data_IF_148848625267
#
_entry.id   IF_148848625267
#
_cell.length_a   1.000
_cell.length_b   1.000
_cell.length_c   1.000
_cell.angle_alpha   90.00
_cell.angle_beta   90.00
_cell.angle_gamma   90.00
#
_symmetry.space_group_name_H-M   'P 1'
#
loop_
_entity.id
_entity.type
_entity.pdbx_description
1 polymer ?
#
# COMPACT_ATOMS: atom_id res chain seq x y z
N UNK A 1 -19.83 -9.60 12.38
CA UNK A 1 -19.77 -9.87 11.37
C UNK A 1 -19.05 -10.69 10.97
N UNK A 2 -18.71 -12.12 10.61
CA UNK A 2 -17.48 -12.74 9.94
C UNK A 2 -16.94 -11.93 8.40
N UNK A 3 -15.22 -11.84 8.86
CA UNK A 3 -14.80 -11.61 7.90
C UNK A 3 -14.91 -12.69 6.82
N UNK A 4 -15.40 -13.67 6.69
CA UNK A 4 -15.51 -14.83 5.77
C UNK A 4 -16.64 -13.68 4.64
N UNK A 5 -17.63 -13.77 4.95
CA UNK A 5 -18.86 -13.14 4.68
C UNK A 5 -18.21 -12.13 3.93
N UNK A 6 -17.05 -10.90 4.48
CA UNK A 6 -16.23 -9.76 3.61
C UNK A 6 -15.79 -10.32 2.12
N UNK A 7 -15.21 -11.74 2.64
CA UNK A 7 -14.75 -12.09 1.31
C UNK A 7 -15.09 -12.00 0.04
N UNK A 8 -16.40 -12.79 0.11
CA UNK A 8 -17.50 -13.40 -1.24
C UNK A 8 -17.50 -11.86 -1.93
N UNK A 9 -18.04 -10.71 -0.79
CA UNK A 9 -18.82 -9.54 -1.64
C UNK A 9 -18.01 -8.31 -1.76
N UNK A 10 -16.73 -8.31 -0.74
CA UNK A 10 -16.04 -6.75 -0.33
C UNK A 10 -14.85 -6.56 -1.35
N UNK A 11 -14.53 -7.91 -1.77
CA UNK A 11 -13.01 -7.80 -3.01
C UNK A 11 -13.26 -7.89 -3.87
N UNK A 12 -13.89 -6.71 -5.03
CA UNK A 12 -14.26 -7.09 -6.50
C UNK A 12 -12.84 -6.43 -6.99
N UNK A 13 -12.06 -7.66 -7.75
CA UNK A 13 -11.47 -6.89 -8.90
C UNK A 13 -11.99 -6.82 -10.03
N UNK A 14 -12.03 -5.86 -10.92
CA UNK A 14 -12.69 -5.27 -12.18
C UNK A 14 -11.59 -4.52 -12.48
N UNK A 15 -11.29 -4.63 -14.30
CA UNK A 15 -10.51 -4.00 -14.77
C UNK A 15 -11.26 -3.51 -16.07
N UNK A 16 -12.56 -3.23 -16.25
CA UNK A 16 -13.30 -3.18 -17.40
C UNK A 16 -13.75 -1.86 -16.90
N UNK A 17 -14.04 -0.46 -17.72
CA UNK A 17 -13.91 0.66 -17.91
C UNK A 17 -15.81 0.75 -17.26
N UNK A 18 -16.59 0.01 -17.62
CA UNK A 18 -17.98 0.29 -17.83
C UNK A 18 -18.04 -0.62 -16.38
N UNK A 19 -18.06 -2.01 -15.71
CA UNK A 19 -17.81 -2.48 -14.82
C UNK A 19 -17.68 -1.91 -13.35
N UNK A 20 -16.54 -1.29 -13.63
CA UNK A 20 -15.47 -0.86 -12.15
C UNK A 20 -16.45 0.60 -11.46
N UNK A 21 -17.12 0.94 -12.54
CA UNK A 21 -18.05 2.41 -11.86
C UNK A 21 -19.01 1.93 -10.91
N UNK A 22 -19.62 0.77 -10.69
CA UNK A 22 -20.74 0.08 -10.35
C UNK A 22 -20.03 -0.79 -9.38
N UNK A 23 -18.87 -1.86 -9.56
CA UNK A 23 -18.23 -1.91 -8.43
C UNK A 23 -17.38 -1.48 -7.30
N UNK A 24 -16.77 0.21 -8.03
CA UNK A 24 -16.63 1.21 -6.91
C UNK A 24 -17.65 1.28 -6.04
N UNK A 25 -18.98 1.40 -6.46
CA UNK A 25 -20.17 1.67 -5.87
C UNK A 25 -20.25 1.39 -4.59
N UNK A 26 -20.16 0.25 -4.54
CA UNK A 26 -20.15 -0.76 -3.72
C UNK A 26 -19.13 -0.90 -2.88
N UNK A 27 -18.52 -1.31 -2.97
CA UNK A 27 -17.31 -0.86 -1.76
C UNK A 27 -16.67 0.44 -1.44
N UNK A 28 -16.14 0.65 -0.67
CA UNK A 28 -15.83 1.57 0.50
C UNK A 28 -14.25 2.22 0.38
N UNK A 29 -13.51 1.16 -0.39
CA UNK A 29 -12.07 1.92 -0.82
C UNK A 29 -12.06 1.27 -2.12
N UNK A 30 -10.78 1.73 -2.64
CA UNK A 30 -9.97 1.46 -3.95
C UNK A 30 -8.70 1.52 -3.64
N UNK A 31 -8.30 0.22 -4.11
CA UNK A 31 -6.64 0.01 -4.20
C UNK A 31 -6.10 0.31 -5.75
N UNK A 32 -5.67 0.91 -6.62
CA UNK A 32 -5.75 1.39 -7.66
C UNK A 32 -3.70 0.62 -7.92
N UNK A 33 -3.40 -0.80 -8.53
CA UNK A 33 -2.08 -1.29 -8.54
C UNK A 33 -1.60 -1.24 -9.89
N UNK A 34 -0.65 -0.84 -10.38
CA UNK A 34 -0.20 -0.10 -11.60
C UNK A 34 0.38 -1.79 -12.16
N UNK A 35 0.67 -2.68 -11.46
CA UNK A 35 1.26 -3.97 -12.05
C UNK A 35 1.87 -4.68 -13.31
N UNK A 36 -0.01 -4.48 -13.24
CA UNK A 36 -0.33 -4.88 -15.47
C UNK A 36 -0.91 -3.87 -16.08
N UNK A 37 -0.45 -3.59 -16.70
CA UNK A 37 -1.27 -2.20 -17.60
C UNK A 37 -1.41 -2.54 -19.09
N UNK A 38 -2.81 -2.37 -19.41
CA UNK A 38 -2.94 -2.37 -21.40
C UNK A 38 -3.99 -1.33 -21.10
N UNK A 39 -4.30 -0.32 -22.41
CA UNK A 39 -5.52 0.56 -22.80
C UNK A 39 -6.45 -0.02 -22.10
N UNK A 40 -7.17 -0.85 -21.69
CA UNK A 40 -8.08 -1.27 -20.90
C UNK A 40 -7.98 -1.25 -19.58
N UNK A 41 -7.44 -1.60 -18.79
CA UNK A 41 -7.03 -1.60 -17.68
C UNK A 41 -6.44 0.09 -16.99
N UNK A 42 -6.12 0.64 -17.72
CA UNK A 42 -5.52 2.15 -17.48
C UNK A 42 -6.74 3.30 -17.68
N UNK A 43 -7.38 2.89 -18.58
CA UNK A 43 -9.13 3.52 -18.20
C UNK A 43 -9.83 3.24 -17.49
N UNK A 44 -9.74 1.77 -17.29
CA UNK A 44 -10.56 1.00 -15.74
C UNK A 44 -10.29 1.88 -14.47
N UNK A 45 -8.83 1.92 -14.82
CA UNK A 45 -8.03 2.82 -13.33
C UNK A 45 -8.49 4.42 -12.98
N UNK A 46 -8.68 4.84 -13.98
CA UNK A 46 -9.12 6.33 -13.91
C UNK A 46 -10.73 6.77 -14.19
N UNK A 47 -11.05 5.67 -14.77
CA UNK A 47 -12.84 5.64 -13.66
C UNK A 47 -13.25 5.19 -12.73
N UNK A 48 -12.56 4.19 -12.08
CA UNK A 48 -12.85 3.61 -10.87
C UNK A 48 -12.13 5.22 -9.78
N UNK A 49 -10.86 5.16 -10.07
CA UNK A 49 -10.29 6.23 -9.21
C UNK A 49 -11.49 7.94 -9.34
N UNK A 50 -11.82 8.13 -10.58
CA UNK A 50 -12.63 8.97 -10.42
C UNK A 50 -14.11 9.06 -9.42
N UNK A 51 -14.62 7.54 -9.95
CA UNK A 51 -16.17 7.77 -9.14
C UNK A 51 -15.64 7.55 -7.59
N UNK A 52 -14.48 6.84 -7.35
CA UNK A 52 -13.89 6.72 -5.84
C UNK A 52 -14.18 8.18 -5.11
N UNK A 53 -13.49 9.52 -5.56
CA UNK A 53 -13.51 10.71 -5.90
C UNK A 53 -14.46 11.25 -5.42
N UNK A 54 -15.79 10.67 -6.41
CA UNK A 54 -17.17 10.98 -6.12
C UNK A 54 -17.73 11.19 -4.94
N UNK A 55 -17.22 9.74 -4.72
CA UNK A 55 -18.38 8.99 -3.70
C UNK A 55 -17.50 9.11 -1.87
N UNK A 56 -16.28 10.09 -2.00
CA UNK A 56 -15.88 10.11 -0.75
C UNK A 56 -14.61 8.67 -0.46
N UNK A 57 -14.83 7.86 -1.54
CA UNK A 57 -14.31 6.45 -0.56
C UNK A 57 -12.41 6.77 -0.45
N UNK A 58 -12.16 5.84 0.28
CA UNK A 58 -10.73 5.64 0.52
C UNK A 58 -9.96 5.36 -0.79
N UNK A 59 -9.12 5.90 -1.14
CA UNK A 59 -8.21 5.58 -2.56
C UNK A 59 -6.38 5.31 -1.83
N UNK A 60 -6.22 4.64 -2.44
CA UNK A 60 -4.39 3.76 -2.29
C UNK A 60 -4.01 3.59 -3.42
N UNK A 61 -3.07 4.15 -4.33
CA UNK A 61 -2.20 3.97 -5.25
C UNK A 61 -0.65 2.91 -4.89
N UNK A 62 -0.73 2.22 -5.59
CA UNK A 62 0.36 1.09 -5.48
C UNK A 62 1.22 1.20 -6.79
N UNK A 63 2.12 1.80 -6.88
CA UNK A 63 2.43 1.91 -8.47
C UNK A 63 3.90 1.12 -8.61
N UNK A 64 3.84 0.00 -8.73
CA UNK A 64 4.08 -0.77 -9.08
C UNK A 64 5.03 -0.75 -10.20
N UNK A 65 6.15 -1.01 -9.53
CA UNK A 65 7.38 -0.68 -11.33
C UNK A 65 7.49 0.80 -11.99
N UNK A 66 6.96 1.65 -11.35
CA UNK A 66 7.34 3.05 -11.81
C UNK A 66 8.38 3.17 -11.67
N UNK A 67 9.50 3.76 -12.54
CA UNK A 67 10.67 3.79 -12.85
C UNK A 67 11.16 3.03 -13.92
N UNK A 68 10.70 1.31 -14.27
CA UNK A 68 10.62 0.35 -14.93
C UNK A 68 10.70 0.49 -15.92
N UNK A 69 9.48 0.90 -16.33
CA UNK A 69 9.03 1.66 -17.96
C UNK A 69 8.37 3.18 -17.74
N UNK A 70 8.71 3.52 -18.86
CA UNK A 70 7.63 4.85 -19.25
C UNK A 70 6.20 4.57 -19.14
N UNK A 71 5.56 3.39 -19.33
CA UNK A 71 4.40 3.65 -19.52
C UNK A 71 3.59 3.43 -18.20
N UNK A 72 5.08 3.25 -17.16
CA UNK A 72 4.41 2.64 -15.44
C UNK A 72 4.46 3.63 -15.01
N UNK A 73 5.45 4.46 -15.49
CA UNK A 73 5.99 5.77 -14.67
C UNK A 73 4.76 7.00 -15.29
N UNK A 74 4.73 7.03 -16.29
CA UNK A 74 3.96 8.03 -16.67
C UNK A 74 2.06 7.99 -16.36
N UNK A 75 1.50 6.05 -16.53
CA UNK A 75 0.22 6.09 -15.79
C UNK A 75 0.42 6.39 -14.53
N UNK A 76 0.86 6.06 -13.55
CA UNK A 76 1.38 6.57 -12.19
C UNK A 76 1.36 7.91 -11.61
N UNK A 77 1.80 9.14 -12.37
CA UNK A 77 2.31 10.57 -12.07
C UNK A 77 0.85 10.74 -12.80
N UNK A 78 0.07 10.50 -13.90
CA UNK A 78 -0.97 10.81 -14.79
C UNK A 78 -2.17 10.50 -13.75
N UNK A 79 -2.27 8.95 -12.72
CA UNK A 79 -3.09 9.12 -12.03
C UNK A 79 -2.88 9.86 -10.70
N UNK A 80 -1.83 10.64 -10.22
CA UNK A 80 -1.80 11.29 -9.23
C UNK A 80 -2.10 12.81 -9.28
N UNK A 81 -2.70 13.13 -10.56
CA UNK A 81 -2.79 14.61 -11.44
C UNK A 81 -4.51 14.40 -11.32
N UNK A 82 -4.83 13.63 -12.10
CA UNK A 82 -6.42 13.20 -12.03
C UNK A 82 -7.20 12.72 -10.91
N UNK A 83 -6.54 11.58 -9.99
CA UNK A 83 -7.16 10.72 -8.81
C UNK A 83 -6.62 11.66 -7.86
N UNK A 84 -7.40 11.98 -6.71
CA UNK A 84 -7.26 12.25 -5.41
C UNK A 84 -6.81 10.58 -4.34
N UNK A 85 -5.49 10.86 -4.00
CA UNK A 85 -5.33 9.39 -3.30
C UNK A 85 -5.38 10.37 -1.74
N UNK A 86 -6.03 9.08 -0.96
CA UNK A 86 -5.50 8.81 0.54
C UNK A 86 -4.19 8.34 0.75
N UNK A 87 -3.65 7.85 -0.10
CA UNK A 87 -1.99 6.82 0.22
C UNK A 87 -1.78 6.69 -0.95
N UNK A 88 -0.47 6.76 -1.09
CA UNK A 88 0.80 6.62 -2.17
C UNK A 88 1.68 5.13 -1.24
N UNK A 89 1.54 3.51 -1.66
CA UNK A 89 2.39 3.41 -0.89
C UNK A 89 3.16 2.36 -1.79
N UNK A 90 4.80 2.38 -1.63
CA UNK A 90 5.62 1.75 -2.82
C UNK A 90 7.06 1.64 -1.86
N UNK A 91 7.92 1.05 -2.41
CA UNK A 91 8.97 0.71 -2.61
C UNK A 91 9.89 2.28 -2.88
N UNK A 92 11.10 2.42 -1.82
CA UNK A 92 11.74 3.94 -2.12
C UNK A 92 12.15 4.41 -3.44
N UNK A 93 12.44 3.12 -4.49
CA UNK A 93 12.78 3.90 -5.70
C UNK A 93 11.49 4.15 -6.63
N UNK A 94 10.28 3.65 -6.37
CA UNK A 94 9.00 4.02 -6.90
C UNK A 94 8.72 5.14 -6.37
N UNK A 95 8.38 5.68 -5.20
CA UNK A 95 8.09 7.08 -4.72
C UNK A 95 9.07 8.16 -5.13
N UNK A 96 10.07 7.87 -4.85
CA UNK A 96 10.95 8.24 -5.83
C UNK A 96 11.07 9.11 -7.28
N UNK A 97 10.88 8.11 -8.32
CA UNK A 97 10.11 8.24 -9.23
C UNK A 97 8.84 8.99 -9.72
N UNK A 98 8.26 8.86 -8.27
CA UNK A 98 6.92 9.22 -8.50
C UNK A 98 7.42 11.28 -8.03
N UNK A 99 8.15 11.28 -7.11
CA UNK A 99 8.05 12.74 -6.83
C UNK A 99 8.83 13.36 -7.74
N UNK A 100 10.19 12.84 -8.81
CA UNK A 100 10.80 13.39 -9.93
C UNK A 100 9.82 13.50 -11.06
N UNK A 101 8.91 12.61 -11.63
CA UNK A 101 7.96 12.75 -12.78
C UNK A 101 7.07 13.64 -12.54
N UNK A 102 6.69 14.30 -11.23
CA UNK A 102 5.17 15.19 -10.82
C UNK A 102 5.99 16.59 -11.69
N UNK A 103 6.01 16.68 -12.41
CA UNK A 103 6.75 18.20 -12.83
C UNK A 103 6.77 19.42 -11.92
N UNK A 104 6.43 19.17 -10.98
CA UNK A 104 6.67 20.22 -9.52
C UNK A 104 7.85 19.80 -8.74
N UNK A 105 9.28 18.96 -9.19
CA UNK A 105 10.20 18.56 -8.17
C UNK A 105 11.19 19.51 -7.56
N UNK A 106 10.87 20.62 -7.82
CA UNK A 106 11.18 21.93 -6.70
C UNK A 106 10.95 21.67 -5.77
N UNK A 107 12.44 21.16 -4.89
CA UNK A 107 11.86 21.03 -3.76
C UNK A 107 11.77 19.66 -2.84
N UNK A 108 12.07 18.77 -3.81
CA UNK A 108 12.27 17.32 -2.81
C UNK A 108 13.97 16.66 -3.51
N UNK A 109 14.30 16.61 -2.48
CA UNK A 109 15.66 16.01 -2.80
C UNK A 109 15.76 14.86 -3.05
N UNK A 110 15.73 14.18 -4.39
CA UNK A 110 15.76 12.51 -4.98
C UNK A 110 16.89 12.31 -4.73
N UNK A 111 18.32 12.49 -4.06
CA UNK A 111 19.56 11.64 -3.16
C UNK A 111 19.35 10.91 -2.17
N UNK A 112 17.81 10.44 -1.63
CA UNK A 112 18.22 10.17 -1.15
C UNK A 112 18.29 8.00 -1.34
N UNK A 113 19.11 7.14 -0.70
CA UNK A 113 19.72 5.76 -1.14
C UNK A 113 18.60 4.77 -1.32
N UNK A 114 18.72 3.94 -2.45
CA UNK A 114 18.21 3.09 -2.72
C UNK A 114 17.23 2.52 -1.84
N UNK A 115 17.84 2.57 -0.60
CA UNK A 115 17.00 1.61 0.48
C UNK A 115 17.12 2.76 2.18
N UNK A 116 15.98 2.43 2.63
CA UNK A 116 15.76 3.24 3.99
C UNK A 116 16.92 2.46 5.33
N UNK A 117 17.84 3.02 5.87
CA UNK A 117 18.92 2.48 6.60
C UNK A 117 18.84 3.22 8.08
N UNK A 118 19.47 2.46 8.76
CA UNK A 118 19.44 3.14 10.15
C UNK A 118 20.60 4.47 9.90
N UNK A 119 21.29 4.54 9.02
CA UNK A 119 22.79 5.50 8.66
C UNK A 119 21.86 6.28 8.05
N UNK A 120 20.89 6.26 7.11
CA UNK A 120 20.19 7.06 6.35
C UNK A 120 18.77 7.85 6.89
N UNK A 121 18.28 7.45 8.03
CA UNK A 121 17.45 7.21 8.23
C UNK A 121 16.62 8.90 8.52
N UNK A 122 17.15 10.19 8.87
CA UNK A 122 16.88 10.86 8.78
C UNK A 122 16.50 11.70 7.14
N UNK A 123 17.42 11.48 6.70
CA UNK A 123 17.34 11.60 5.16
C UNK A 123 15.88 10.66 4.60
N UNK A 124 15.93 9.45 4.79
CA UNK A 124 14.41 9.26 4.40
C UNK A 124 13.10 9.34 5.19
N UNK A 125 13.51 9.78 6.03
CA UNK A 125 11.92 10.82 6.80
C UNK A 125 12.18 12.31 6.57
N UNK A 126 12.93 12.71 6.18
CA UNK A 126 12.93 14.16 5.65
C UNK A 126 12.16 14.18 3.63
N UNK A 127 12.56 13.33 3.35
CA UNK A 127 12.04 12.70 1.90
C UNK A 127 10.63 12.29 2.33
N UNK A 128 10.30 11.30 3.07
CA UNK A 128 8.55 10.92 3.06
C UNK A 128 7.97 12.04 3.88
N UNK A 129 7.80 12.86 4.62
CA UNK A 129 7.50 13.84 5.22
C UNK A 129 7.29 14.78 3.81
N UNK A 130 8.55 15.29 2.94
CA UNK A 130 8.56 16.25 1.99
C UNK A 130 7.89 15.53 0.93
N UNK A 131 8.10 14.53 0.51
CA UNK A 131 6.80 13.81 -0.42
C UNK A 131 5.25 13.93 -0.40
N UNK A 132 4.99 13.31 1.06
CA UNK A 132 3.54 13.37 1.86
C UNK A 132 3.67 14.42 1.11
N UNK A 133 3.69 15.99 2.00
CA UNK A 133 3.62 17.16 2.22
C UNK A 133 2.85 17.98 0.74
N UNK A 134 3.77 17.46 -0.23
CA UNK A 134 3.44 18.25 -1.82
C UNK A 134 2.33 17.10 -2.31
N UNK A 135 2.43 15.93 -1.94
CA UNK A 135 1.40 15.00 -3.12
C UNK A 135 0.16 15.30 -2.13
N UNK A 136 0.00 15.55 -0.86
CA UNK A 136 -1.54 16.05 -0.41
C UNK A 136 -1.82 14.65 0.32
N UNK A 137 -1.30 13.56 0.73
CA UNK A 137 -1.78 12.52 1.41
C UNK A 137 -0.70 11.97 2.37
N UNK A 138 -1.00 10.88 2.36
CA UNK A 138 -0.37 9.48 3.91
C UNK A 138 1.07 8.95 2.17
N UNK A 139 2.05 9.20 2.83
CA UNK A 139 3.32 8.23 2.06
C UNK A 139 3.56 6.89 2.80
N UNK A 140 3.32 5.74 2.46
CA UNK A 140 3.89 4.64 3.07
C UNK A 140 5.25 4.31 2.00
N UNK A 141 6.32 4.35 2.96
CA UNK A 141 7.47 3.88 2.06
C UNK A 141 7.90 2.51 2.75
N UNK A 142 8.36 1.07 1.58
CA UNK A 142 8.01 0.04 2.29
C UNK A 142 9.51 -0.75 2.27
N UNK A 143 10.20 -1.11 3.14
CA UNK A 143 11.81 -1.71 2.69
C UNK A 143 12.33 -2.52 3.96
N UNK A 144 13.55 -2.34 4.36
CA UNK A 144 13.96 -2.70 5.40
C UNK A 144 13.30 -2.29 6.97
N UNK A 145 13.64 -0.43 6.68
CA UNK A 145 12.48 0.08 7.59
C UNK A 145 11.75 0.58 6.76
N UNK A 146 10.79 0.54 7.53
CA UNK A 146 9.56 1.37 6.63
C UNK A 146 9.18 2.68 7.35
N UNK A 147 8.44 3.69 6.30
CA UNK A 147 8.04 4.97 7.23
C UNK A 147 6.81 5.54 6.47
N UNK A 148 6.10 5.64 7.40
CA UNK A 148 4.34 5.91 6.84
C UNK A 148 4.69 7.51 7.57
N UNK A 149 4.28 8.61 6.44
CA UNK A 149 4.20 9.79 6.75
C UNK A 149 2.71 10.64 6.12
N UNK A 150 2.63 11.24 7.06
CA UNK A 150 1.50 12.69 6.18
C UNK A 150 1.89 13.71 6.13
N UNK A 151 3.72 13.89 6.20
CA UNK A 151 4.34 15.54 6.13
C UNK A 151 4.31 16.23 6.95
N UNK A 152 3.58 15.68 8.16
CA UNK A 152 4.02 16.46 9.89
C UNK A 152 4.45 15.43 10.45
N UNK A 153 4.00 14.67 10.50
CA UNK A 153 4.02 12.84 11.27
C UNK A 153 5.27 11.90 10.77
N UNK A 154 5.69 11.46 11.03
CA UNK A 154 6.44 10.05 10.77
C UNK A 154 6.49 8.97 11.30
N UNK A 155 5.85 7.73 11.08
CA UNK A 155 6.00 6.74 12.15
C UNK A 155 7.17 5.89 11.15
N UNK A 156 7.98 5.37 11.93
CA UNK A 156 9.28 4.48 11.92
C UNK A 156 8.90 2.78 12.32
N UNK A 157 8.82 1.75 10.96
CA UNK A 157 8.91 0.81 11.70
C UNK A 157 9.70 0.08 10.78
N UNK A 158 10.49 -0.87 12.27
CA UNK A 158 11.32 -1.86 11.95
C UNK A 158 10.70 -3.69 12.04
N UNK A 159 9.58 -3.89 12.00
CA UNK A 159 9.47 -4.78 12.37
C UNK A 159 9.16 -6.05 11.03
N UNK A 160 9.22 -7.57 10.88
CA UNK A 160 9.52 -7.83 9.31
C UNK A 160 10.63 -8.64 9.55
N UNK A 161 10.54 -9.67 7.89
CA UNK A 161 12.08 -10.16 8.16
C UNK A 161 12.62 -10.10 6.20
N UNK A 162 13.74 -10.00 6.54
CA UNK A 162 14.17 -10.25 4.93
C UNK A 162 13.92 -11.11 4.03
N UNK A 163 13.13 -12.22 4.68
CA UNK A 163 12.62 -13.46 3.85
C UNK A 163 11.75 -12.68 3.18
N UNK A 164 10.61 -11.82 3.79
CA UNK A 164 9.61 -11.52 3.08
C UNK A 164 9.72 -10.72 1.49
N UNK A 165 10.86 -10.36 1.64
CA UNK A 165 11.78 -9.83 0.27
C UNK A 165 11.57 -10.76 -0.76
N UNK A 166 11.63 -12.13 -0.97
CA UNK A 166 12.08 -12.88 -1.49
C UNK A 166 10.18 -13.73 -2.26
N UNK A 167 9.72 -13.38 -1.41
CA UNK A 167 7.98 -13.57 -1.91
C UNK A 167 7.11 -12.52 -2.79
N UNK A 168 6.97 -12.96 -3.79
CA UNK A 168 6.08 -12.40 -4.60
C UNK A 168 4.73 -11.86 -4.44
N UNK A 169 4.38 -10.29 -4.08
CA UNK A 169 2.96 -10.35 -3.51
C UNK A 169 3.17 -9.58 -2.99
N UNK A 170 3.89 -9.71 -1.34
CA UNK A 170 3.72 -9.34 -0.30
C UNK A 170 3.14 -7.88 -0.26
N UNK A 171 4.37 -6.81 -1.37
CA UNK A 171 3.74 -5.50 -1.57
C UNK A 171 1.94 -5.51 -1.57
N UNK A 172 1.75 -6.40 -2.53
CA UNK A 172 0.27 -5.48 -3.55
C UNK A 172 -0.38 -5.81 -2.22
N UNK A 173 -0.34 -7.16 -1.37
CA UNK A 173 -1.10 -7.48 -0.33
C UNK A 173 -1.23 -6.89 0.74
N UNK A 174 -0.26 -6.10 0.49
CA UNK A 174 0.06 -4.80 2.17
C UNK A 174 -0.95 -3.58 1.48
N UNK A 175 -0.93 -3.42 0.36
CA UNK A 175 -2.00 -2.10 -0.19
C UNK A 175 -3.24 -2.39 0.01
N UNK A 176 -3.73 -3.56 -0.27
CA UNK A 176 -4.78 -4.14 -0.10
C UNK A 176 -5.49 -4.21 1.58
N UNK A 177 -4.66 -4.96 1.85
CA UNK A 177 -5.09 -4.50 3.55
C UNK A 177 -4.96 -3.31 3.89
N UNK A 178 -4.08 -2.34 4.02
CA UNK A 178 -4.01 -0.91 3.89
C UNK A 178 -5.12 -0.04 3.43
N UNK A 179 -5.58 -0.38 2.20
CA UNK A 179 -6.71 0.19 2.04
C UNK A 179 -8.06 -0.68 3.17
N UNK A 180 -8.21 -1.59 3.41
CA UNK A 180 -9.11 -1.56 3.98
C UNK A 180 -9.33 -1.60 5.77
N UNK A 181 -7.45 -1.16 6.17
CA UNK A 181 -7.71 -0.76 7.62
C UNK A 181 -7.63 1.11 7.38
N UNK A 182 -7.68 1.52 6.44
CA UNK A 182 -8.49 2.98 6.20
C UNK A 182 -9.81 3.42 5.78
N UNK A 183 -10.39 1.79 5.50
CA UNK A 183 -11.90 2.75 5.61
C UNK A 183 -12.55 1.95 6.62
N UNK A 184 -11.82 1.28 7.26
CA UNK A 184 -12.45 1.04 8.61
C UNK A 184 -11.91 2.14 9.81
N UNK A 185 -11.08 3.04 8.93
CA UNK A 185 -10.25 4.14 10.62
C UNK A 185 -10.72 5.27 9.64
N UNK A 186 -11.48 5.83 9.19
CA UNK A 186 -11.79 7.00 8.67
C UNK A 186 -11.02 8.02 8.84
N UNK A 187 -11.29 8.83 10.26
CA UNK A 187 -10.84 9.59 11.38
C UNK A 187 -9.29 9.39 11.64
N UNK A 188 -8.78 8.16 11.31
CA UNK A 188 -7.41 7.90 11.78
C UNK A 188 -6.91 7.47 10.55
N UNK A 189 -6.76 7.41 10.15
CA UNK A 189 -5.90 7.47 8.56
C UNK A 189 -4.35 7.21 8.69
N UNK A 190 -3.63 8.09 9.44
CA UNK A 190 -2.09 7.61 9.13
C UNK A 190 -1.96 6.58 9.87
N UNK A 191 -2.39 6.78 11.59
CA UNK A 191 -2.13 5.76 12.11
C UNK A 191 -3.19 4.17 11.68
N UNK A 192 -3.51 3.90 10.90
CA UNK A 192 -4.61 2.73 10.37
C UNK A 192 -3.67 2.40 9.41
N UNK A 193 -2.76 3.72 8.22
CA UNK A 193 -1.79 2.70 7.60
C UNK A 193 -0.49 2.38 8.15
N UNK A 194 -0.27 3.31 9.40
CA UNK A 194 1.15 2.56 10.07
C UNK A 194 0.83 1.05 10.63
N UNK A 195 -0.28 1.30 11.32
CA UNK A 195 -0.84 -0.36 11.54
C UNK A 195 -0.76 -1.41 10.70
N UNK A 196 -0.90 -0.97 9.46
CA UNK A 196 -1.43 -2.13 8.04
C UNK A 196 0.28 -2.90 8.06
N UNK A 197 1.13 -1.83 8.19
CA UNK A 197 2.26 -1.72 7.70
C UNK A 197 2.79 -2.87 8.55
N UNK A 198 2.57 -2.30 10.50
CA UNK A 198 3.03 -3.32 11.72
C UNK A 198 2.38 -4.89 11.13
N UNK A 199 1.42 -4.94 11.34
CA UNK A 199 0.42 -6.06 10.87
C UNK A 199 1.05 -6.78 10.00
N UNK A 200 1.76 -6.57 8.84
CA UNK A 200 2.22 -7.04 7.63
C UNK A 200 4.00 -7.94 8.43
N UNK A 201 4.51 -6.69 8.50
CA UNK A 201 5.60 -7.40 9.37
C UNK A 201 5.37 -8.31 10.42
N UNK A 202 4.53 -8.25 11.57
CA UNK A 202 4.40 -9.09 12.64
C UNK A 202 3.89 -10.50 11.81
N UNK A 203 3.11 -10.69 10.76
CA UNK A 203 2.55 -11.53 10.41
C UNK A 203 3.93 -12.64 9.10
N UNK A 204 4.33 -11.46 8.95
CA UNK A 204 6.01 -12.30 8.19
C UNK A 204 6.51 -12.94 9.46
N UNK A 205 6.77 -12.61 10.76
CA UNK A 205 7.52 -12.77 11.70
C UNK A 205 6.87 -14.16 12.32
N UNK A 206 5.48 -14.24 12.54
CA UNK A 206 4.98 -15.42 13.11
C UNK A 206 4.97 -16.52 11.77
N UNK A 207 4.53 -15.67 10.81
CA UNK A 207 4.58 -17.14 9.69
C UNK A 207 6.16 -17.60 9.39
N UNK A 208 7.17 -16.87 9.88
CA UNK A 208 8.29 -17.42 9.75
C UNK A 208 8.91 -18.50 10.78
N UNK A 209 8.40 -17.90 11.96
CA UNK A 209 8.40 -18.87 13.28
C UNK A 209 7.86 -20.39 12.79
N UNK A 210 6.99 -20.89 12.06
CA UNK A 210 6.11 -21.62 11.60
C UNK A 210 6.61 -22.29 10.64
N UNK A 211 8.04 -21.84 10.00
CA UNK A 211 9.04 -22.67 9.07
C UNK A 211 9.53 -23.79 9.00
N UNK A 212 9.32 -24.89 8.40
CA UNK A 212 9.74 -26.14 9.02
C UNK A 212 11.04 -26.51 7.62
N UNK A 213 12.44 -27.59 8.43
CA UNK A 213 13.48 -27.75 7.23
C UNK A 213 12.32 -28.44 5.37
N UNK A 214 12.47 -27.70 4.92
CA UNK A 214 12.51 -28.21 3.53
C UNK A 214 10.99 -27.05 3.27
N UNK A 215 10.62 -26.27 4.01
CA UNK A 215 9.63 -25.12 3.24
C UNK A 215 10.12 -24.47 2.36
N UNK A 216 9.44 -23.42 1.50
CA UNK A 216 9.70 -22.27 0.61
C UNK A 216 8.78 -21.61 0.88
N UNK A 217 9.23 -20.26 -0.42
CA UNK A 217 8.25 -19.30 -0.26
C UNK A 217 6.83 -19.58 -0.48
N UNK A 218 6.76 -20.45 -0.95
CA UNK A 218 4.94 -21.11 -1.13
C UNK A 218 4.47 -20.95 0.43
N UNK A 219 5.17 -21.83 0.46
CA UNK A 219 4.80 -22.29 2.16
C UNK A 219 4.57 -20.94 2.74
N UNK A 220 6.08 -20.20 3.11
CA UNK A 220 5.93 -19.09 3.82
C UNK A 220 4.93 -17.89 3.54
N UNK A 221 4.74 -17.82 2.04
CA UNK A 221 3.56 -16.88 2.16
C UNK A 221 2.04 -16.84 2.59
N UNK A 222 1.95 -18.43 2.46
CA UNK A 222 0.63 -18.97 3.23
C UNK A 222 1.09 -19.02 4.53
N UNK A 223 1.62 -19.15 5.35
CA UNK A 223 2.03 -18.80 6.53
C UNK A 223 1.47 -17.24 6.59
N UNK A 224 1.96 -16.36 6.15
CA UNK A 224 1.96 -14.76 6.43
C UNK A 224 0.26 -14.79 6.03
N UNK A 225 -0.23 -15.08 5.41
CA UNK A 225 -1.84 -15.24 4.98
C UNK A 225 -2.48 -15.51 5.92
N UNK A 226 -1.97 -16.81 7.07
CA UNK A 226 -2.63 -17.59 8.06
C UNK A 226 -2.49 -16.73 8.96
N UNK A 227 -1.26 -15.72 9.58
CA UNK A 227 -0.66 -15.30 10.22
C UNK A 227 -1.81 -14.13 10.38
N UNK A 228 -2.12 -13.28 9.26
CA UNK A 228 -3.03 -11.92 9.23
C UNK A 228 -4.26 -12.78 9.74
N UNK A 229 -4.66 -13.66 8.82
CA UNK A 229 -6.15 -13.78 9.57
C UNK A 229 -6.19 -14.19 11.22
N UNK A 230 -5.06 -15.27 11.61
CA UNK A 230 -5.47 -15.16 13.03
C UNK A 230 -5.35 -14.00 14.19
N UNK A 231 -4.62 -12.86 13.29
CA UNK A 231 -4.23 -11.82 14.20
C UNK A 231 -5.61 -10.97 14.02
N UNK A 232 -6.11 -11.02 13.30
CA UNK A 232 -7.08 -9.87 13.26
C UNK A 232 -8.48 -10.87 13.74
N UNK A 233 -8.76 -12.29 14.25
CA UNK A 233 -9.78 -12.67 14.78
C UNK A 233 -9.75 -12.59 16.13
N UNK A 234 -8.04 -12.43 17.12
CA UNK A 234 -7.58 -12.14 18.08
C UNK A 234 -7.89 -10.86 18.63
N UNK A 235 -7.50 -10.48 17.63
CA UNK A 235 -8.26 -8.48 17.77
C UNK A 235 -9.32 -8.30 18.02
N UNK A 236 -10.51 -9.02 17.44
CA UNK A 236 -11.96 -8.99 17.58
C UNK A 236 -12.54 -9.55 18.15
N UNK A 237 -11.74 -10.71 19.40
CA UNK A 237 -12.67 -11.18 20.54
C UNK A 237 -11.98 -10.46 21.86
N UNK A 238 -12.66 -10.00 22.36
CA UNK A 238 -12.70 -9.51 23.77
C UNK A 238 -12.61 -10.61 24.70
N UNK A 239 -11.30 -10.89 25.19
CA UNK A 239 -11.34 -12.22 26.22
C UNK A 239 -12.07 -11.85 27.01
N UNK A 240 -13.26 -12.58 27.26
CA UNK A 240 -13.95 -13.31 28.38
C UNK A 240 -13.05 -13.79 29.34
N UNK A 241 -12.75 -13.12 30.70
CA UNK A 241 -12.79 -13.71 31.64
C UNK A 241 -13.73 -13.75 32.39
#
# INVERSE_FOLDING_TARGET
KSSAASDVYKRQMSDEPEDVKEITSICQGLNINIGTLNKRTIEGMFAAGARANELGHVTLLDPVGAGASGLRTNTAVELMEKVRFDVIRGNISEVKTLAQGSGTTKGVDADVADAVTEENLEEGIAFAKAFAKKAGCIVAITGAIDLVSDGATCYIIRNGRPEMGKITGTGCQLSGMMTAFLAANPEQKLEAAAAAVCTMGLAGEIGWGYMQKGDGNATYRNRIIDAIYLSLIHISEPTRH
#
